data_IF_003102595076
#
_entry.id   IF_003102595076
#
_cell.length_a   1.000
_cell.length_b   1.000
_cell.length_c   1.000
_cell.angle_alpha   90.00
_cell.angle_beta   90.00
_cell.angle_gamma   90.00
#
_symmetry.space_group_name_H-M   'P 1'
#
loop_
_entity.id
_entity.type
_entity.pdbx_description
1 polymer ?
#
# COMPACT_ATOMS: atom_id res chain seq x y z
N UNK A 1 -10.37 13.21 -11.09
CA UNK A 1 -11.19 14.00 -10.99
C UNK A 1 -12.83 13.76 -10.33
N UNK A 2 -13.10 12.76 -11.31
CA UNK A 2 -14.42 12.39 -10.94
C UNK A 2 -14.61 11.32 -9.85
N UNK A 3 -13.68 10.49 -9.52
CA UNK A 3 -13.57 9.09 -8.83
C UNK A 3 -14.58 9.76 -7.23
N UNK A 4 -15.02 9.04 -7.00
CA UNK A 4 -16.32 9.52 -5.67
C UNK A 4 -15.57 8.76 -4.66
N UNK A 5 -14.78 7.73 -4.58
CA UNK A 5 -14.18 6.80 -3.42
C UNK A 5 -13.06 7.54 -3.28
N UNK A 6 -12.51 8.51 -3.74
CA UNK A 6 -11.27 9.01 -2.90
C UNK A 6 -11.69 10.31 -2.21
N UNK A 7 -11.25 10.15 -0.92
CA UNK A 7 -11.18 11.03 -0.11
C UNK A 7 -10.93 12.44 -0.14
N UNK A 8 -10.21 12.43 -0.97
CA UNK A 8 -10.02 14.34 -1.70
C UNK A 8 -9.43 13.64 -3.18
N UNK A 9 -10.34 14.38 -4.21
CA UNK A 9 -10.11 14.36 -5.75
C UNK A 9 -8.97 15.30 -6.17
N UNK A 10 -8.12 14.65 -7.03
CA UNK A 10 -7.05 15.40 -7.22
C UNK A 10 -7.05 15.00 -8.74
N UNK A 11 -5.99 15.75 -9.37
CA UNK A 11 -5.66 16.24 -11.11
C UNK A 11 -3.91 16.16 -11.19
N UNK A 12 -3.77 15.99 -12.26
CA UNK A 12 -2.32 15.96 -12.30
C UNK A 12 -1.67 17.58 -12.43
N UNK A 13 -2.42 18.29 -12.08
CA UNK A 13 -1.94 19.97 -11.41
C UNK A 13 -2.88 20.40 -9.87
N UNK A 14 -2.82 19.14 -9.41
CA UNK A 14 -3.04 19.32 -7.96
C UNK A 14 -2.78 18.39 -7.35
N UNK A 15 -1.79 17.44 -7.63
CA UNK A 15 -1.31 16.07 -6.79
C UNK A 15 -0.55 15.90 -5.20
N UNK A 16 -0.96 17.60 -4.27
CA UNK A 16 -1.03 17.42 -3.39
C UNK A 16 -2.41 17.58 -2.40
N UNK A 17 -3.35 17.43 -3.14
CA UNK A 17 -4.73 16.75 -3.03
C UNK A 17 -4.60 15.32 -2.02
N UNK A 18 -3.56 14.63 -3.07
CA UNK A 18 -3.52 13.65 -2.75
C UNK A 18 -3.35 12.69 -1.54
N UNK A 19 -2.44 13.83 -0.65
CA UNK A 19 -2.01 13.43 0.61
C UNK A 19 -3.19 13.35 1.59
N UNK A 20 -4.33 13.67 1.40
CA UNK A 20 -5.24 13.07 2.39
C UNK A 20 -5.81 11.77 1.59
N UNK A 21 -5.87 11.52 0.30
CA UNK A 21 -5.77 10.03 0.34
C UNK A 21 -4.81 8.85 1.14
N UNK A 22 -3.84 9.49 0.80
CA UNK A 22 -2.44 8.75 1.58
C UNK A 22 -3.02 8.40 3.03
N UNK A 23 -3.00 9.58 3.42
CA UNK A 23 -3.57 9.70 5.16
C UNK A 23 -4.59 8.66 4.95
N UNK A 24 -5.55 9.03 4.71
CA UNK A 24 -6.72 7.54 4.98
C UNK A 24 -6.63 6.44 4.46
N UNK A 25 -5.49 6.20 3.81
CA UNK A 25 -5.36 5.01 3.74
C UNK A 25 -4.89 4.25 4.30
N UNK A 26 -3.74 5.26 5.31
CA UNK A 26 -2.88 4.51 6.23
C UNK A 26 -3.77 4.17 7.65
N UNK A 27 -4.35 4.91 7.65
CA UNK A 27 -5.62 4.81 9.05
C UNK A 27 -6.83 3.63 8.85
N UNK A 28 -7.00 3.43 7.13
CA UNK A 28 -7.92 2.21 6.86
C UNK A 28 -7.58 1.25 7.23
N UNK A 29 -6.11 0.81 6.86
CA UNK A 29 -4.68 -0.15 6.72
C UNK A 29 -4.44 -0.22 7.99
N UNK A 30 -4.43 0.49 9.18
CA UNK A 30 -4.04 0.01 10.39
C UNK A 30 -2.31 0.87 10.47
N UNK A 31 -2.20 1.40 9.45
CA UNK A 31 -0.16 1.89 9.10
C UNK A 31 -0.20 3.69 10.22
N UNK A 32 0.55 3.02 10.64
CA UNK A 32 1.11 4.38 11.35
C UNK A 32 0.75 6.07 10.14
N UNK A 33 -0.01 6.86 10.64
CA UNK A 33 0.02 7.86 9.70
C UNK A 33 1.08 8.51 9.75
N UNK A 34 1.67 8.79 8.89
CA UNK A 34 3.20 9.77 8.06
C UNK A 34 3.09 9.74 6.73
N UNK A 35 3.28 11.26 6.45
CA UNK A 35 3.00 12.22 5.17
C UNK A 35 4.72 11.81 4.66
N UNK A 36 5.72 11.16 5.40
CA UNK A 36 6.99 11.13 4.78
C UNK A 36 7.40 10.02 5.17
N UNK A 37 6.88 9.25 5.51
CA UNK A 37 7.15 7.49 4.89
C UNK A 37 6.43 6.81 3.76
N UNK A 38 7.49 6.59 2.90
CA UNK A 38 7.05 6.12 1.60
C UNK A 38 6.02 4.96 1.91
N UNK A 39 5.38 4.63 1.03
CA UNK A 39 3.92 3.85 0.95
C UNK A 39 3.62 3.16 -0.12
N UNK A 40 4.25 1.87 -0.26
CA UNK A 40 3.88 0.71 -1.40
C UNK A 40 2.49 0.16 -1.14
N UNK A 41 2.47 -0.06 -1.92
CA UNK A 41 0.70 -0.89 -2.83
C UNK A 41 0.72 -2.28 -3.13
N UNK A 42 0.21 -3.14 -3.02
CA UNK A 42 0.00 -4.35 -3.52
C UNK A 42 -1.40 -4.88 -4.23
N UNK A 43 -1.94 -4.81 -4.89
CA UNK A 43 -3.47 -5.18 -5.50
C UNK A 43 -3.17 -6.73 -6.57
N UNK A 44 -2.99 -7.68 -6.27
CA UNK A 44 -2.90 -9.08 -6.86
C UNK A 44 -3.45 -10.14 -5.67
N UNK A 45 -3.70 -11.38 -7.12
CA UNK A 45 -3.45 -12.83 -5.88
C UNK A 45 -2.53 -12.43 -5.25
N UNK A 46 -2.35 -13.59 -4.25
CA UNK A 46 -1.24 -13.67 -3.55
C UNK A 46 -0.87 -15.28 -4.14
N UNK A 47 0.49 -14.78 -4.94
CA UNK A 47 0.94 -16.10 -5.62
C UNK A 47 2.42 -16.25 -6.28
N UNK A 48 3.21 -17.42 -6.27
CA UNK A 48 4.53 -16.65 -6.71
C UNK A 48 4.51 -16.19 -8.06
N UNK A 49 3.64 -16.57 -9.04
CA UNK A 49 3.68 -16.02 -10.31
C UNK A 49 3.58 -14.86 -9.89
N UNK A 50 3.05 -14.27 -9.13
CA UNK A 50 2.82 -12.83 -9.28
C UNK A 50 3.95 -12.14 -8.26
N UNK A 51 5.42 -13.07 -7.94
CA UNK A 51 6.48 -12.68 -7.10
C UNK A 51 5.99 -12.23 -6.36
N UNK A 52 5.03 -12.75 -5.23
CA UNK A 52 5.01 -12.18 -3.68
C UNK A 52 5.90 -12.63 -2.71
N UNK A 53 6.67 -13.92 -2.96
CA UNK A 53 7.23 -14.67 -2.64
C UNK A 53 8.76 -13.57 -2.20
N UNK A 54 8.75 -12.66 -3.67
CA UNK A 54 9.90 -11.53 -3.72
C UNK A 54 9.48 -10.50 -2.60
N UNK A 55 8.17 -10.26 -2.97
CA UNK A 55 8.01 -8.97 -1.90
C UNK A 55 7.96 -9.49 -0.44
N UNK A 56 7.64 -10.61 -0.05
CA UNK A 56 8.20 -11.02 1.40
C UNK A 56 8.93 -10.83 1.54
N UNK A 57 10.37 -11.63 0.82
CA UNK A 57 11.57 -11.53 1.40
C UNK A 57 12.12 -10.23 1.27
N UNK A 58 11.93 -9.01 0.35
CA UNK A 58 12.08 -8.06 0.52
C UNK A 58 11.38 -7.27 1.77
N UNK A 59 10.30 -7.54 2.29
CA UNK A 59 9.83 -6.97 3.29
C UNK A 59 10.46 -6.35 4.58
N UNK A 60 11.08 -6.83 5.07
CA UNK A 60 11.90 -6.45 6.37
C UNK A 60 12.81 -5.52 6.14
N UNK A 61 13.60 -5.33 4.85
CA UNK A 61 14.72 -4.28 4.59
C UNK A 61 13.73 -2.82 4.11
N UNK A 62 12.71 -3.39 3.61
CA UNK A 62 11.71 -1.56 3.34
C UNK A 62 11.18 -1.49 4.75
N UNK A 63 10.88 -2.11 5.75
CA UNK A 63 10.22 -1.69 7.15
C UNK A 63 11.47 -0.81 7.68
N UNK A 64 12.51 -1.66 7.74
CA UNK A 64 13.96 -1.16 7.97
C UNK A 64 14.27 0.51 7.79
N UNK A 65 14.09 0.47 6.29
CA UNK A 65 14.37 1.90 5.73
C UNK A 65 13.37 3.07 6.23
N UNK A 66 12.04 2.83 6.64
CA UNK A 66 10.90 3.51 7.36
C UNK A 66 9.98 3.35 6.29
N UNK A 67 9.86 2.26 4.95
CA UNK A 67 8.44 2.07 4.31
C UNK A 67 7.46 1.52 4.54
N UNK A 68 6.42 1.46 4.63
CA UNK A 68 5.16 1.40 4.70
C UNK A 68 4.92 0.18 3.46
N UNK A 69 3.75 -0.84 3.79
CA UNK A 69 2.95 -1.54 2.72
C UNK A 69 1.97 -1.65 3.30
N UNK A 70 0.75 -1.62 2.00
CA UNK A 70 -0.35 -1.78 2.15
C UNK A 70 -0.96 -2.39 1.00
N UNK A 71 -1.64 -4.29 1.64
CA UNK A 71 -1.71 -4.99 0.74
C UNK A 71 -2.94 -5.75 0.44
N UNK A 72 -3.61 -5.89 -0.77
CA UNK A 72 -4.75 -5.99 -0.77
C UNK A 72 -4.99 -7.43 -1.77
N UNK A 73 -5.47 -8.80 -1.71
CA UNK A 73 -5.62 -9.76 -2.51
C UNK A 73 -5.76 -11.25 -1.40
N UNK A 74 -6.13 -11.64 -2.23
CA UNK A 74 -6.36 -13.64 -1.28
C UNK A 74 -5.83 -14.71 -2.58
N UNK A 75 -5.27 -15.26 -2.47
CA UNK A 75 -4.39 -16.48 -2.83
C UNK A 75 -3.88 -17.86 -2.08
N UNK A 76 -2.55 -17.86 -2.05
CA UNK A 76 -2.05 -18.85 -1.31
C UNK A 76 -1.74 -19.05 0.09
N UNK A 77 -2.16 -19.59 0.52
CA UNK A 77 -2.47 -19.67 2.16
C UNK A 77 -1.70 -19.74 3.07
N UNK A 78 -0.16 -19.97 2.32
CA UNK A 78 1.49 -19.75 3.03
C UNK A 78 2.16 -18.67 2.59
N UNK A 79 1.58 -17.83 1.70
CA UNK A 79 1.63 -16.18 0.89
C UNK A 79 1.38 -15.16 2.13
N UNK A 80 -0.20 -15.60 2.20
CA UNK A 80 -1.37 -15.23 3.44
C UNK A 80 -1.13 -15.19 4.71
N UNK A 81 -0.19 -15.99 5.22
CA UNK A 81 0.16 -16.25 6.69
C UNK A 81 1.40 -15.51 6.77
N UNK A 82 2.22 -14.97 5.88
CA UNK A 82 3.95 -14.36 6.18
C UNK A 82 3.13 -13.12 6.32
N UNK A 83 2.16 -12.37 5.48
CA UNK A 83 2.16 -10.86 5.68
C UNK A 83 1.49 -10.56 7.04
#
# INVERSE_FOLDING_TARGET
ETDLLLAARYTRDSLEDKAENKRQLQIAMGLKVDDKAPLFAVVSRLTSQKGLDLVLEALPGLLEQGGQLALLGAGDPVLQEGF
#
